data_IF_327339619580
#
_entry.id   IF_327339619580
#
_cell.length_a   1.000
_cell.length_b   1.000
_cell.length_c   1.000
_cell.angle_alpha   90.00
_cell.angle_beta   90.00
_cell.angle_gamma   90.00
#
_symmetry.space_group_name_H-M   'P 1'
#
loop_
_entity.id
_entity.type
_entity.pdbx_description
1 polymer ?
#
# COMPACT_ATOMS: atom_id res chain seq x y z
N UNK A 1 34.18 17.42 30.17
CA UNK A 1 33.10 16.66 31.02
C UNK A 1 32.28 15.90 29.26
N UNK A 2 32.54 14.38 29.91
CA UNK A 2 32.07 13.36 29.05
C UNK A 2 30.81 13.35 30.17
N UNK A 3 29.96 13.24 29.05
CA UNK A 3 28.57 12.86 29.28
C UNK A 3 28.41 11.45 28.66
N UNK A 4 28.13 10.56 30.14
CA UNK A 4 27.75 9.34 30.03
C UNK A 4 26.75 9.50 29.40
N UNK A 5 25.98 8.70 28.22
CA UNK A 5 25.21 8.56 27.75
C UNK A 5 24.53 7.02 28.48
N UNK A 6 23.80 7.01 29.40
CA UNK A 6 23.06 6.19 30.09
C UNK A 6 21.85 5.41 29.14
N UNK A 7 22.39 4.82 28.62
CA UNK A 7 21.32 3.82 27.50
C UNK A 7 20.31 2.79 28.79
N UNK A 8 20.02 3.30 29.63
CA UNK A 8 18.80 2.52 29.88
C UNK A 8 18.24 2.13 28.92
N UNK A 9 17.89 1.01 28.42
CA UNK A 9 17.42 -0.30 27.31
C UNK A 9 16.05 0.41 27.77
N UNK A 10 15.17 1.27 27.45
CA UNK A 10 13.85 1.47 27.48
C UNK A 10 13.42 0.23 27.00
N UNK A 11 12.69 -1.10 27.25
CA UNK A 11 12.51 -2.59 26.64
C UNK A 11 10.70 -1.50 25.80
N UNK A 12 11.21 -1.50 24.60
CA UNK A 12 10.17 -0.83 23.67
C UNK A 12 8.59 -1.62 24.02
N UNK A 13 7.89 -0.91 24.60
CA UNK A 13 6.70 -1.02 24.58
C UNK A 13 5.73 -1.39 23.53
N UNK A 14 5.49 -2.57 23.07
CA UNK A 14 4.39 -2.58 21.70
C UNK A 14 3.29 -1.79 22.46
N UNK A 15 2.92 -1.44 21.21
CA UNK A 15 1.64 -0.70 20.97
C UNK A 15 0.04 -1.49 21.03
N UNK A 16 0.18 -2.25 21.91
CA UNK A 16 -0.84 -3.38 22.19
C UNK A 16 -2.20 -3.24 21.20
N UNK A 17 -2.71 -1.33 20.86
CA UNK A 17 -3.80 -0.62 20.29
C UNK A 17 -3.56 -0.81 18.62
N UNK A 18 -2.33 -0.76 18.11
CA UNK A 18 -2.08 -1.33 17.04
C UNK A 18 -2.05 -2.52 16.23
N UNK A 19 -1.24 -3.49 17.45
CA UNK A 19 -1.48 -4.64 17.25
C UNK A 19 -2.87 -5.65 17.51
N UNK A 20 -3.64 -5.21 18.14
CA UNK A 20 -5.13 -5.78 18.62
C UNK A 20 -5.80 -5.10 16.91
N UNK A 21 -5.77 -4.12 16.12
CA UNK A 21 -6.40 -3.33 15.01
C UNK A 21 -5.34 -4.54 13.92
N UNK A 22 -4.57 -4.59 14.05
CA UNK A 22 -3.85 -5.48 12.60
C UNK A 22 -4.94 -6.91 12.90
N UNK A 23 -4.42 -7.79 13.89
CA UNK A 23 -4.99 -8.61 14.26
C UNK A 23 -6.44 -8.83 13.80
N UNK A 24 -7.57 -7.96 14.48
CA UNK A 24 -9.10 -8.09 13.89
C UNK A 24 -9.13 -7.51 12.24
N UNK A 25 -8.46 -7.49 11.71
CA UNK A 25 -8.22 -7.05 10.03
C UNK A 25 -7.63 -8.11 9.54
N UNK A 26 -6.47 -8.92 9.78
CA UNK A 26 -6.44 -10.34 9.40
C UNK A 26 -7.26 -11.47 9.66
N UNK A 27 -7.58 -11.35 10.55
CA UNK A 27 -8.91 -12.21 11.08
C UNK A 27 -9.99 -12.16 10.02
N UNK A 28 -10.58 -11.14 10.05
CA UNK A 28 -11.81 -10.55 8.78
C UNK A 28 -11.43 -10.63 7.80
N UNK A 29 -10.29 -10.63 7.75
CA UNK A 29 -9.80 -10.72 6.52
C UNK A 29 -9.57 -12.25 5.84
N UNK A 30 -8.77 -12.99 6.52
CA UNK A 30 -9.21 -14.44 6.12
C UNK A 30 -10.64 -14.97 6.15
N UNK A 31 -11.69 -14.43 7.25
CA UNK A 31 -12.67 -15.15 6.73
C UNK A 31 -13.58 -14.52 5.37
N UNK A 32 -13.25 -13.26 5.22
CA UNK A 32 -13.69 -12.50 3.84
C UNK A 32 -13.34 -13.45 2.42
N UNK A 33 -12.12 -13.47 2.53
CA UNK A 33 -10.97 -14.26 1.65
C UNK A 33 -11.85 -15.70 1.75
N UNK A 34 -11.99 -16.45 2.36
CA UNK A 34 -12.86 -17.85 2.30
C UNK A 34 -14.15 -17.35 1.98
N UNK A 35 -14.90 -16.66 2.20
CA UNK A 35 -16.56 -16.31 1.95
C UNK A 35 -16.45 -15.43 0.78
N UNK A 36 -15.36 -15.08 -0.01
CA UNK A 36 -15.11 -14.55 -1.33
C UNK A 36 -14.22 -15.39 -2.39
N UNK A 37 -13.94 -16.63 -1.36
CA UNK A 37 -13.48 -17.26 -3.07
C UNK A 37 -13.81 -18.63 -3.04
N UNK A 38 -14.87 -18.99 -1.83
CA UNK A 38 -15.62 -20.60 -1.85
C UNK A 38 -16.05 -20.93 -3.41
N UNK A 39 -16.83 -20.24 -3.79
CA UNK A 39 -17.56 -21.24 -5.13
C UNK A 39 -16.38 -21.18 -6.35
N UNK A 40 -15.33 -20.34 -6.42
CA UNK A 40 -14.45 -20.56 -7.49
C UNK A 40 -13.02 -21.49 -6.72
N UNK A 41 -12.99 -21.76 -5.63
CA UNK A 41 -12.14 -22.87 -4.99
C UNK A 41 -13.44 -24.36 -5.28
N UNK A 42 -14.61 -24.29 -5.57
CA UNK A 42 -14.71 -25.20 -5.76
C UNK A 42 -15.02 -25.62 -7.40
N UNK A 43 -15.22 -24.66 -8.04
CA UNK A 43 -15.67 -24.98 -9.22
C UNK A 43 -14.51 -24.95 -10.06
N UNK A 44 -13.17 -24.37 -9.90
CA UNK A 44 -11.82 -24.40 -10.51
C UNK A 44 -10.96 -25.36 -9.79
N UNK A 45 -10.60 -25.55 -8.73
CA UNK A 45 -10.12 -26.99 -7.76
C UNK A 45 -10.53 -27.88 -7.29
N UNK A 46 -12.12 -27.83 -7.33
CA UNK A 46 -12.68 -28.87 -6.25
C UNK A 46 -12.42 -28.97 -4.88
N UNK A 47 -11.87 -28.29 -4.48
CA UNK A 47 -11.78 -27.81 -2.80
C UNK A 47 -12.08 -26.20 -3.00
N UNK A 48 -12.66 -25.80 -1.51
CA UNK A 48 -13.36 -24.36 -1.22
C UNK A 48 -12.82 -24.12 -0.51
N UNK A 49 -11.33 -24.23 0.21
CA UNK A 49 -10.43 -24.45 1.51
C UNK A 49 -9.13 -23.95 0.07
N UNK A 50 -8.99 -24.25 -1.15
CA UNK A 50 -7.67 -23.83 -1.95
C UNK A 50 -7.17 -22.87 -1.30
N UNK A 51 -7.70 -21.58 -1.56
CA UNK A 51 -7.42 -20.01 -1.46
C UNK A 51 -7.19 -19.15 -0.16
N UNK A 52 -8.08 -20.07 0.81
CA UNK A 52 -8.28 -19.64 1.94
C UNK A 52 -6.66 -20.34 3.27
N UNK A 53 -6.39 -21.61 2.90
CA UNK A 53 -4.96 -22.38 2.64
C UNK A 53 -4.32 -21.23 2.54
N UNK A 54 -3.72 -21.18 0.96
CA UNK A 54 -2.58 -20.40 1.09
C UNK A 54 -2.53 -18.76 1.53
N UNK A 55 -3.95 -18.22 2.15
CA UNK A 55 -3.79 -17.53 2.71
C UNK A 55 -3.38 -17.16 3.98
N UNK A 56 -3.81 -18.42 4.49
CA UNK A 56 -3.22 -18.80 5.84
C UNK A 56 -1.77 -18.48 6.09
N UNK A 57 -1.50 -19.72 5.05
CA UNK A 57 0.30 -19.56 4.78
C UNK A 57 1.01 -18.55 4.92
N UNK A 58 0.74 -17.83 3.74
CA UNK A 58 1.01 -16.33 3.46
C UNK A 58 0.96 -15.29 4.95
N UNK A 59 -0.12 -15.15 5.46
CA UNK A 59 -0.44 -15.08 6.83
C UNK A 59 0.49 -15.23 7.84
N UNK A 60 1.03 -16.77 8.13
CA UNK A 60 2.09 -17.54 8.61
C UNK A 60 2.95 -16.20 8.29
N UNK A 61 3.81 -16.39 7.37
CA UNK A 61 4.63 -15.75 6.78
C UNK A 61 4.88 -14.43 7.31
N UNK A 62 3.83 -13.91 7.16
CA UNK A 62 3.94 -12.31 7.33
C UNK A 62 4.04 -12.02 8.80
N UNK A 63 2.93 -13.02 9.96
CA UNK A 63 3.50 -12.31 11.06
C UNK A 63 4.92 -13.37 11.60
N UNK A 64 5.38 -13.93 11.17
CA UNK A 64 6.73 -14.77 11.26
C UNK A 64 7.57 -13.25 11.17
N UNK A 65 7.55 -12.94 9.59
CA UNK A 65 8.53 -11.65 9.57
C UNK A 65 8.21 -10.52 10.79
N UNK A 66 6.98 -10.32 10.96
CA UNK A 66 6.33 -9.27 11.87
C UNK A 66 7.09 -9.22 13.13
N UNK A 67 6.76 -10.55 13.71
CA UNK A 67 7.83 -10.76 15.05
C UNK A 67 9.66 -10.70 15.00
N UNK A 68 9.55 -11.12 13.51
CA UNK A 68 11.34 -11.04 13.38
C UNK A 68 11.68 -9.64 13.46
N UNK A 69 10.94 -8.47 12.53
CA UNK A 69 11.60 -7.45 12.38
C UNK A 69 11.23 -6.59 13.81
N UNK A 70 10.02 -7.14 14.44
CA UNK A 70 9.70 -6.24 15.56
C UNK A 70 11.15 -6.18 16.94
N UNK A 71 11.83 -7.26 16.80
CA UNK A 71 13.09 -7.87 17.54
C UNK A 71 14.30 -6.95 16.65
N UNK A 72 14.16 -6.43 15.99
CA UNK A 72 15.42 -5.64 15.03
C UNK A 72 15.12 -4.30 15.83
N UNK A 73 16.71 -3.94 16.44
CA UNK A 73 16.13 -2.18 16.70
C UNK A 73 16.37 -1.42 15.84
N UNK A 74 15.49 -0.38 15.05
CA UNK A 74 14.99 0.20 13.97
C UNK A 74 16.53 1.10 13.27
N UNK A 75 16.75 1.00 14.42
CA UNK A 75 18.47 2.24 14.01
C UNK A 75 19.84 1.20 13.62
N UNK A 76 19.09 0.03 13.14
CA UNK A 76 19.68 -0.62 12.23
C UNK A 76 19.27 -0.42 10.47
N UNK A 77 18.27 -0.33 10.98
CA UNK A 77 17.75 -0.07 9.33
C UNK A 77 18.02 1.09 8.83
N UNK A 78 18.15 2.41 9.58
CA UNK A 78 19.19 3.94 9.46
C UNK A 78 20.81 3.58 8.79
N UNK A 79 21.44 2.63 9.40
CA UNK A 79 22.21 1.78 9.42
C UNK A 79 23.02 0.97 7.97
N UNK A 80 21.45 0.40 7.49
CA UNK A 80 21.86 -0.34 6.33
C UNK A 80 20.93 0.08 5.54
N UNK A 81 20.45 1.46 5.17
CA UNK A 81 19.38 1.68 4.42
C UNK A 81 20.24 2.01 2.72
N UNK A 82 21.47 2.25 2.79
CA UNK A 82 22.62 2.39 1.71
C UNK A 82 21.89 1.04 0.88
N UNK A 83 22.97 0.08 1.81
CA UNK A 83 22.69 -1.89 1.14
C UNK A 83 21.37 -1.72 0.44
N UNK A 84 20.32 -1.75 1.43
CA UNK A 84 18.92 -1.96 1.30
C UNK A 84 18.11 -1.76 -0.34
N UNK A 85 18.45 -0.28 -0.27
CA UNK A 85 18.20 0.86 -1.33
C UNK A 85 19.12 -0.04 -2.31
N UNK A 86 20.36 -0.23 -2.58
CA UNK A 86 20.71 -0.93 -3.88
C UNK A 86 20.34 -1.80 -4.21
N UNK A 87 20.00 -3.03 -3.15
CA UNK A 87 19.47 -4.42 -3.60
C UNK A 87 17.93 -4.28 -4.18
N UNK A 88 17.26 -3.20 -3.83
CA UNK A 88 15.87 -2.94 -3.97
C UNK A 88 15.29 -2.33 -5.13
N UNK A 89 17.06 -1.86 -5.80
CA UNK A 89 17.20 -1.02 -7.08
C UNK A 89 17.72 -2.28 -7.80
N UNK A 90 18.31 -2.82 -7.29
CA UNK A 90 19.29 -4.23 -8.08
C UNK A 90 17.63 -5.16 -8.82
N UNK A 91 17.03 -5.29 -7.81
CA UNK A 91 15.48 -6.24 -7.47
C UNK A 91 14.76 -5.93 -8.60
N UNK A 92 14.10 -4.46 -8.76
CA UNK A 92 13.44 -3.52 -9.75
C UNK A 92 14.34 -4.08 -10.81
N UNK A 93 15.65 -3.21 -11.34
CA UNK A 93 16.55 -3.57 -12.65
C UNK A 93 16.10 -5.28 -13.01
N UNK A 94 16.26 -6.33 -12.19
CA UNK A 94 16.45 -7.49 -12.63
C UNK A 94 14.92 -8.49 -12.95
N UNK A 95 14.03 -7.60 -12.28
CA UNK A 95 12.48 -8.17 -13.11
C UNK A 95 11.83 -7.20 -14.43
N UNK A 96 12.84 -5.61 -14.77
CA UNK A 96 12.61 -5.66 -16.06
C UNK A 96 13.01 -6.62 -16.97
N UNK A 97 14.03 -7.57 -16.77
CA UNK A 97 14.99 -8.11 -17.41
C UNK A 97 14.50 -9.59 -17.50
N UNK A 98 14.12 -10.50 -16.76
CA UNK A 98 13.62 -11.50 -16.04
C UNK A 98 12.39 -11.94 -15.85
N UNK A 99 11.36 -11.02 -15.61
CA UNK A 99 10.06 -11.06 -15.06
C UNK A 99 9.61 -11.95 -15.67
N UNK A 100 8.26 -12.62 -15.26
CA UNK A 100 7.16 -12.76 -15.52
C UNK A 100 6.15 -11.97 -16.38
N UNK A 101 5.74 -11.97 -17.75
CA UNK A 101 4.79 -11.47 -17.77
C UNK A 101 3.16 -11.47 -17.41
N UNK A 102 3.00 -11.27 -16.60
CA UNK A 102 1.36 -11.52 -16.71
C UNK A 102 0.21 -10.60 -16.84
N UNK A 103 -0.71 -10.83 -17.55
CA UNK A 103 -1.93 -9.40 -17.66
C UNK A 103 -1.17 -8.47 -18.62
N UNK A 104 -0.32 -8.63 -19.12
CA UNK A 104 0.19 -7.77 -20.36
C UNK A 104 1.58 -7.12 -19.59
N UNK A 105 2.01 -7.67 -18.37
CA UNK A 105 2.84 -6.47 -17.41
C UNK A 105 4.31 -7.73 -16.86
N UNK A 106 4.95 -7.42 -17.00
CA UNK A 106 6.58 -7.93 -16.45
C UNK A 106 6.60 -7.47 -14.92
N UNK A 107 5.66 -8.38 -14.00
CA UNK A 107 6.04 -7.45 -12.72
C UNK A 107 5.83 -8.50 -11.58
N UNK A 108 6.12 -10.07 -11.76
CA UNK A 108 6.26 -10.69 -10.84
C UNK A 108 7.15 -12.32 -11.45
N UNK A 109 7.68 -12.58 -10.08
CA UNK A 109 8.30 -13.89 -9.95
C UNK A 109 7.50 -15.03 -9.23
N UNK A 110 7.76 -16.32 -9.84
CA UNK A 110 7.34 -17.31 -9.01
C UNK A 110 5.62 -17.62 -9.03
N UNK A 111 5.17 -17.19 -11.05
CA UNK A 111 3.87 -17.62 -10.98
C UNK A 111 2.82 -16.32 -10.78
N UNK A 112 3.37 -15.32 -10.19
CA UNK A 112 2.37 -13.88 -9.72
C UNK A 112 2.85 -13.87 -8.64
N UNK A 113 3.28 -14.91 -7.81
CA UNK A 113 3.15 -14.63 -6.00
C UNK A 113 4.60 -13.64 -5.59
N UNK A 114 5.25 -13.26 -5.73
CA UNK A 114 6.30 -12.17 -5.83
C UNK A 114 6.30 -10.80 -6.45
N UNK A 115 6.50 -9.93 -5.93
CA UNK A 115 6.10 -8.36 -6.51
C UNK A 115 7.11 -7.99 -6.19
N UNK A 116 8.19 -7.77 -6.70
CA UNK A 116 9.32 -7.03 -6.18
C UNK A 116 9.29 -5.23 -5.91
N UNK A 117 8.11 -4.78 -6.18
CA UNK A 117 7.94 -3.35 -6.07
C UNK A 117 7.34 -3.45 -5.22
N UNK A 118 6.53 -4.67 -4.01
CA UNK A 118 6.15 -4.46 -2.58
C UNK A 118 7.46 -4.24 -1.86
N UNK A 119 8.99 -5.42 -1.57
CA UNK A 119 9.37 -4.39 -1.09
C UNK A 119 10.33 -3.73 -1.03
N UNK A 120 10.21 -3.12 -2.28
CA UNK A 120 11.20 -2.07 -2.83
C UNK A 120 10.62 -0.48 -2.37
N UNK A 121 9.05 -0.77 -1.73
CA UNK A 121 8.38 0.58 -1.04
C UNK A 121 9.14 0.65 0.01
N UNK A 122 8.82 -0.83 0.99
CA UNK A 122 9.60 -0.21 2.20
C UNK A 122 11.06 -0.39 2.30
N UNK A 123 11.71 -0.70 1.26
CA UNK A 123 13.61 -0.26 1.29
C UNK A 123 13.18 1.12 0.96
N UNK A 124 12.54 1.58 -0.14
CA UNK A 124 12.86 3.42 -0.32
C UNK A 124 12.46 3.89 0.72
N UNK A 125 11.35 3.55 1.35
CA UNK A 125 10.91 4.66 2.97
C UNK A 125 12.02 4.41 3.67
N UNK A 126 12.75 3.29 4.08
CA UNK A 126 13.47 3.36 4.96
C UNK A 126 15.21 4.26 4.28
N UNK A 127 15.50 4.23 3.31
CA UNK A 127 16.34 4.84 2.60
C UNK A 127 16.20 6.41 2.46
N UNK A 128 14.75 7.17 2.20
CA UNK A 128 14.45 8.42 2.20
C UNK A 128 14.22 8.59 3.71
N UNK A 129 13.91 7.84 4.58
CA UNK A 129 13.82 8.29 6.19
C UNK A 129 15.39 8.82 6.39
N UNK A 130 16.21 7.81 6.13
CA UNK A 130 17.93 7.84 6.67
C UNK A 130 18.38 9.15 5.87
N UNK A 131 18.00 9.36 4.99
CA UNK A 131 18.50 10.39 3.38
C UNK A 131 18.29 11.57 4.04
N UNK A 132 16.55 11.61 4.44
CA UNK A 132 16.16 12.93 4.82
C UNK A 132 16.77 13.30 6.29
N UNK A 133 16.65 12.57 6.81
CA UNK A 133 17.08 12.68 8.48
C UNK A 133 18.71 12.99 8.36
N UNK A 134 19.62 12.51 7.83
CA UNK A 134 21.02 13.32 6.89
C UNK A 134 21.05 14.58 6.61
N UNK A 135 20.66 14.93 6.24
CA UNK A 135 20.14 16.42 5.48
C UNK A 135 20.18 17.89 6.24
N UNK A 136 18.98 17.10 7.20
CA UNK A 136 18.62 18.27 7.99
C UNK A 136 18.33 19.51 7.51
N UNK A 137 18.65 20.34 8.26
CA UNK A 137 18.31 22.06 7.80
C UNK A 137 18.44 22.11 6.19
N UNK A 138 19.72 20.94 5.50
CA UNK A 138 19.56 21.38 4.16
C UNK A 138 18.83 21.12 3.33
N UNK A 139 17.82 20.71 3.42
CA UNK A 139 16.65 20.00 2.81
C UNK A 139 15.83 20.98 2.10
N UNK A 140 15.97 22.46 2.93
CA UNK A 140 15.49 23.70 2.66
C UNK A 140 15.83 24.11 1.05
N UNK A 141 17.24 23.63 0.65
CA UNK A 141 18.11 24.44 -0.43
C UNK A 141 17.39 23.52 -1.41
N UNK A 142 17.22 24.19 -2.64
CA UNK A 142 16.85 23.48 -3.62
C UNK A 142 18.05 22.70 -4.61
N UNK A 143 19.55 22.65 -4.65
CA UNK A 143 20.19 22.31 -5.11
C UNK A 143 20.72 21.25 -4.02
N UNK A 144 20.63 21.21 -2.83
CA UNK A 144 21.43 19.79 -1.67
C UNK A 144 20.45 19.11 -1.50
N UNK A 145 18.86 19.50 -1.37
CA UNK A 145 17.89 18.84 -0.75
C UNK A 145 16.70 18.55 -2.13
N UNK A 146 16.04 19.21 -2.95
CA UNK A 146 15.28 18.87 -3.94
C UNK A 146 15.74 18.21 -5.05
N UNK A 147 16.62 18.96 -5.50
CA UNK A 147 17.62 18.39 -6.93
C UNK A 147 17.53 16.63 -6.81
N UNK A 148 19.08 16.27 -5.40
CA UNK A 148 18.82 15.35 -5.21
C UNK A 148 17.91 14.20 -5.05
N UNK A 149 17.25 14.43 -4.28
CA UNK A 149 15.83 14.14 -3.82
C UNK A 149 15.02 13.55 -5.19
N UNK A 150 14.74 14.66 -5.96
CA UNK A 150 14.14 14.41 -7.07
C UNK A 150 14.55 13.83 -8.33
N UNK A 151 15.72 13.35 -8.53
CA UNK A 151 17.11 12.65 -9.32
C UNK A 151 16.40 11.26 -8.61
N UNK A 152 16.89 10.90 -7.27
CA UNK A 152 16.30 9.52 -6.83
C UNK A 152 15.07 9.28 -7.36
N UNK A 153 14.00 9.85 -6.61
CA UNK A 153 12.48 9.40 -6.91
C UNK A 153 12.52 9.13 -8.39
N UNK A 154 12.90 10.30 -9.33
CA UNK A 154 12.75 9.92 -10.52
C UNK A 154 13.44 8.90 -11.21
N UNK A 155 14.47 7.84 -10.83
CA UNK A 155 14.94 6.95 -11.12
C UNK A 155 14.31 5.77 -10.46
N UNK A 156 13.86 5.98 -9.24
CA UNK A 156 12.98 4.76 -8.94
C UNK A 156 11.18 4.82 -9.67
N UNK A 157 10.93 6.10 -10.09
CA UNK A 157 9.25 6.53 -10.70
C UNK A 157 9.49 5.21 -12.10
N UNK A 158 11.09 5.56 -12.64
CA UNK A 158 11.18 5.24 -14.03
C UNK A 158 11.56 3.98 -14.31
N UNK A 159 12.13 3.22 -13.06
CA UNK A 159 11.90 1.74 -13.33
C UNK A 159 10.69 0.85 -13.18
N UNK A 160 9.76 1.99 -12.07
CA UNK A 160 8.60 0.88 -11.88
C UNK A 160 7.74 1.18 -13.04
N UNK A 161 7.51 2.56 -13.31
CA UNK A 161 6.73 2.62 -14.54
C UNK A 161 7.35 2.03 -15.77
N UNK A 162 9.02 1.42 -15.96
CA UNK A 162 9.01 0.38 -17.07
C UNK A 162 8.33 -1.00 -16.73
N UNK A 163 8.11 -1.68 -15.47
CA UNK A 163 7.48 -2.61 -15.19
C UNK A 163 5.73 -2.23 -15.43
N UNK A 164 5.50 -1.25 -16.51
CA UNK A 164 3.94 -1.23 -16.66
C UNK A 164 3.31 -0.60 -15.35
N UNK A 165 3.89 -0.38 -14.08
CA UNK A 165 3.15 -0.25 -12.53
C UNK A 165 2.94 1.54 -12.01
N UNK A 166 2.06 2.24 -12.81
CA UNK A 166 1.93 3.44 -12.60
C UNK A 166 1.39 3.22 -11.30
N UNK A 167 0.38 2.83 -10.52
CA UNK A 167 -0.22 2.99 -9.50
C UNK A 167 0.86 2.90 -8.31
N UNK A 168 1.86 2.36 -8.56
CA UNK A 168 2.90 2.14 -7.40
C UNK A 168 4.04 2.81 -7.33
N UNK A 169 4.17 3.64 -8.56
CA UNK A 169 4.80 4.87 -9.00
C UNK A 169 4.56 5.86 -8.03
N UNK A 170 3.22 6.35 -8.46
CA UNK A 170 2.29 7.55 -8.16
C UNK A 170 2.41 7.06 -6.32
N UNK A 171 1.97 6.03 -5.99
CA UNK A 171 2.10 5.87 -4.16
C UNK A 171 3.92 6.23 -4.00
N UNK A 172 4.29 5.67 -4.39
CA UNK A 172 5.95 5.96 -3.74
C UNK A 172 6.41 7.67 -3.55
N UNK A 173 6.08 7.86 -4.92
CA UNK A 173 6.47 9.56 -4.35
C UNK A 173 5.65 9.87 -4.20
N UNK A 174 4.60 9.93 -3.75
CA UNK A 174 3.44 10.41 -2.80
C UNK A 174 4.34 10.58 -1.78
N UNK A 175 4.39 9.36 -1.26
CA UNK A 175 4.76 9.04 0.02
C UNK A 175 6.30 9.62 0.52
N UNK A 176 6.68 9.57 -0.37
CA UNK A 176 7.97 10.57 -0.56
C UNK A 176 8.23 12.09 -0.32
N UNK A 177 7.24 12.51 -1.07
CA UNK A 177 6.68 14.01 -1.01
C UNK A 177 6.26 14.08 0.45
N UNK A 178 5.51 13.64 1.03
CA UNK A 178 4.89 13.87 2.69
C UNK A 178 5.80 13.46 3.04
N UNK A 179 7.02 12.19 3.36
CA UNK A 179 7.76 12.43 4.06
C UNK A 179 8.72 13.79 4.15
N UNK A 180 9.04 14.15 2.55
CA UNK A 180 9.59 15.73 2.11
C UNK A 180 9.28 16.56 3.29
N UNK A 181 8.16 16.94 2.83
CA UNK A 181 7.58 17.42 4.01
C UNK A 181 7.06 17.67 5.30
N UNK A 182 7.17 16.96 6.01
CA UNK A 182 7.29 16.29 6.91
C UNK A 182 8.94 16.58 8.14
N UNK A 183 9.53 16.08 7.17
CA UNK A 183 11.25 16.59 7.16
C UNK A 183 11.37 18.27 7.21
N UNK A 184 10.30 18.54 7.29
CA UNK A 184 10.44 19.99 6.92
C UNK A 184 11.36 21.10 5.99
N UNK A 185 10.82 20.85 4.61
CA UNK A 185 10.97 21.10 3.58
C UNK A 185 10.83 22.74 3.47
N UNK A 186 10.99 23.25 2.47
CA UNK A 186 10.52 24.92 2.12
C UNK A 186 9.34 24.96 1.22
N UNK A 187 7.78 25.39 1.52
CA UNK A 187 6.34 25.41 1.17
C UNK A 187 7.16 25.59 -0.49
N UNK A 188 8.03 26.28 -0.94
CA UNK A 188 8.12 26.79 -2.06
C UNK A 188 8.73 25.65 -2.74
N UNK A 189 9.69 24.68 -2.44
CA UNK A 189 9.86 23.66 -2.77
C UNK A 189 8.78 22.36 -3.01
N UNK A 190 8.33 22.40 -1.97
CA UNK A 190 6.37 21.46 -2.30
C UNK A 190 5.47 22.07 -3.10
N UNK A 191 5.58 23.50 -3.34
CA UNK A 191 4.67 23.86 -4.43
C UNK A 191 5.21 23.56 -5.85
N UNK A 192 6.59 23.77 -5.89
CA UNK A 192 7.34 23.16 -7.31
C UNK A 192 6.78 21.74 -7.43
N UNK A 193 7.45 20.85 -6.72
CA UNK A 193 6.55 19.77 -6.62
C UNK A 193 5.82 19.27 -7.23
N UNK A 194 4.80 19.98 -6.47
CA UNK A 194 2.96 19.96 -6.59
C UNK A 194 2.91 20.15 -7.67
N UNK A 195 3.23 21.58 -8.82
CA UNK A 195 3.34 22.14 -10.21
C UNK A 195 3.64 21.24 -11.01
N UNK A 196 4.97 20.08 -10.63
CA UNK A 196 5.39 19.06 -11.83
C UNK A 196 5.09 18.23 -11.58
N UNK A 197 4.45 17.72 -10.55
CA UNK A 197 2.94 16.18 -10.40
C UNK A 197 2.35 16.41 -11.28
N UNK A 198 1.70 17.91 -10.73
CA UNK A 198 0.21 18.02 -11.57
C UNK A 198 0.26 18.55 -12.92
N UNK A 199 1.45 19.47 -13.31
CA UNK A 199 1.38 19.52 -14.85
C UNK A 199 2.13 17.71 -16.06
N UNK A 200 2.61 16.99 -14.80
CA UNK A 200 3.35 15.53 -15.66
C UNK A 200 1.94 14.69 -15.85
N UNK A 201 1.02 15.23 -14.83
CA UNK A 201 -0.10 14.43 -14.72
C UNK A 201 -1.22 14.61 -15.84
N UNK A 202 -1.23 16.12 -16.04
CA UNK A 202 -2.08 16.48 -16.77
C UNK A 202 -1.70 16.31 -18.50
N UNK A 203 -0.55 16.25 -18.68
CA UNK A 203 0.06 15.71 -20.21
C UNK A 203 -0.18 14.33 -20.01
N UNK A 204 -0.16 13.48 -19.38
CA UNK A 204 -0.24 12.14 -19.46
C UNK A 204 -1.68 11.87 -19.86
N UNK A 205 -2.53 12.88 -18.91
CA UNK A 205 -4.05 12.23 -19.39
C UNK A 205 -4.42 13.16 -21.01
N UNK A 206 -3.57 14.47 -21.06
CA UNK A 206 -4.05 14.91 -22.43
C UNK A 206 -3.01 13.73 -23.93
N UNK A 207 -2.26 13.48 -23.47
CA UNK A 207 -1.51 12.58 -24.63
C UNK A 207 -1.22 11.04 -24.72
N UNK A 208 -2.15 10.41 -23.62
CA UNK A 208 -2.46 8.96 -23.43
C UNK A 208 -3.78 9.04 -23.61
N UNK A 209 -5.09 8.34 -24.81
CA UNK A 209 -5.95 7.94 -24.91
C UNK A 209 -6.45 7.19 -23.71
N UNK A 210 -6.19 6.43 -23.74
CA UNK A 210 -6.11 5.07 -22.35
C UNK A 210 -6.09 5.71 -20.92
N UNK A 211 -5.20 6.96 -20.69
CA UNK A 211 -5.03 7.63 -19.37
C UNK A 211 -6.38 8.42 -19.59
N UNK A 212 -6.74 9.52 -20.41
CA UNK A 212 -7.53 10.05 -21.16
C UNK A 212 -9.20 9.35 -20.74
N UNK A 213 -9.18 8.40 -21.39
CA UNK A 213 -10.59 7.53 -21.12
C UNK A 213 -10.72 6.86 -19.77
N UNK A 214 -9.97 6.60 -19.27
CA UNK A 214 -10.05 5.99 -17.69
C UNK A 214 -10.42 7.24 -16.85
N UNK A 215 -10.03 8.30 -16.78
CA UNK A 215 -10.11 9.25 -15.89
C UNK A 215 -11.82 9.82 -16.42
N UNK A 216 -12.46 9.88 -17.82
CA UNK A 216 -13.49 10.54 -18.00
C UNK A 216 -14.37 9.17 -17.31
N UNK A 217 -14.34 7.58 -17.51
CA UNK A 217 -14.97 6.77 -16.79
C UNK A 217 -14.78 6.99 -15.43
N UNK A 218 -13.59 6.94 -14.74
CA UNK A 218 -14.09 7.15 -13.58
C UNK A 218 -14.97 8.06 -13.51
N UNK A 219 -14.88 9.51 -13.86
CA UNK A 219 -15.93 11.14 -13.91
C UNK A 219 -16.84 10.63 -14.06
N UNK A 220 -17.85 9.58 -14.94
CA UNK A 220 -19.07 9.24 -15.34
C UNK A 220 -19.57 8.73 -14.40
N UNK A 221 -18.75 7.57 -13.67
CA UNK A 221 -19.16 6.65 -12.72
C UNK A 221 -19.26 7.49 -11.34
N UNK A 222 -18.60 8.57 -11.20
CA UNK A 222 -18.78 9.28 -9.69
C UNK A 222 -20.23 9.72 -9.93
N UNK A 223 -20.81 9.90 -11.09
CA UNK A 223 -22.10 10.70 -11.14
C UNK A 223 -22.87 9.59 -11.14
N UNK A 224 -23.14 8.34 -11.84
CA UNK A 224 -24.17 7.66 -11.68
C UNK A 224 -23.64 6.56 -12.00
N UNK A 225 -23.10 5.59 -10.61
CA UNK A 225 -22.68 4.50 -10.55
C UNK A 225 -23.12 3.14 -11.11
N UNK A 226 -24.24 3.11 -10.98
CA UNK A 226 -24.87 1.97 -11.05
C UNK A 226 -25.21 2.02 -12.80
N UNK A 227 -25.07 3.09 -13.42
CA UNK A 227 -24.92 3.26 -15.02
C UNK A 227 -23.26 3.27 -15.41
N UNK A 228 -22.71 3.20 -14.44
CA UNK A 228 -21.21 2.63 -15.11
C UNK A 228 -21.20 2.20 -16.03
N UNK A 229 -20.29 2.59 -17.40
CA UNK A 229 -20.00 1.44 -18.34
C UNK A 229 -18.66 0.72 -18.04
N UNK A 230 -18.18 1.21 -16.50
CA UNK A 230 -17.47 0.67 -16.14
C UNK A 230 -17.89 -0.59 -15.03
N UNK A 231 -18.22 -2.23 -15.55
CA UNK A 231 -18.69 -3.25 -14.76
C UNK A 231 -18.26 -3.48 -13.82
N UNK A 232 -17.12 -3.33 -13.05
CA UNK A 232 -16.73 -3.56 -11.68
C UNK A 232 -17.07 -2.46 -11.09
N UNK A 233 -17.22 -1.35 -11.65
CA UNK A 233 -17.94 -0.31 -10.07
C UNK A 233 -19.54 -0.40 -9.67
N UNK A 234 -20.21 -0.87 -11.14
CA UNK A 234 -21.66 -0.85 -10.91
C UNK A 234 -21.92 -2.09 -10.31
N UNK A 235 -21.10 -3.01 -10.86
CA UNK A 235 -21.68 -4.72 -10.08
C UNK A 235 -21.17 -4.56 -8.05
N UNK A 236 -20.30 -3.70 -7.99
CA UNK A 236 -19.19 -3.20 -6.74
C UNK A 236 -20.50 -2.24 -5.61
N UNK A 237 -20.84 -1.45 -6.37
CA UNK A 237 -21.91 -0.65 -5.56
C UNK A 237 -23.19 -1.32 -5.72
N UNK A 238 -23.75 -2.43 -6.37
CA UNK A 238 -24.75 -3.32 -6.48
C UNK A 238 -24.47 -4.01 -5.27
N UNK A 239 -23.93 -4.66 -5.39
CA UNK A 239 -23.32 -5.61 -3.94
C UNK A 239 -23.60 -5.16 -2.46
N UNK A 240 -23.26 -3.27 -2.62
CA UNK A 240 -23.05 -2.90 -1.13
C UNK A 240 -24.35 -2.78 -0.75
N UNK A 241 -25.63 -2.02 -1.97
CA UNK A 241 -26.71 -1.38 -1.92
C UNK A 241 -27.54 -3.20 -1.13
N UNK A 242 -27.15 -4.27 -1.56
CA UNK A 242 -28.09 -5.87 -1.47
C UNK A 242 -27.07 -5.96 0.03
N UNK A 243 -26.58 -5.46 0.38
CA UNK A 243 -26.66 -6.06 2.03
C UNK A 243 -27.26 -5.05 2.99
N UNK A 244 -27.68 -3.93 2.45
CA UNK A 244 -28.48 -3.04 3.34
C UNK A 244 -28.00 -2.39 4.64
N UNK A 245 -28.73 -2.80 5.62
CA UNK A 245 -27.52 -2.39 7.32
C UNK A 245 -26.90 -3.84 7.64
N UNK A 246 -27.49 -4.46 8.03
CA UNK A 246 -27.31 -5.83 8.37
C UNK A 246 -26.37 -6.76 7.81
N UNK A 247 -26.51 -6.93 6.44
CA UNK A 247 -25.63 -7.84 5.73
C UNK A 247 -26.86 -8.83 5.62
N UNK A 248 -26.63 -9.52 4.60
CA UNK A 248 -27.39 -11.24 3.70
C UNK A 248 -26.81 -12.12 4.50
N UNK A 249 -25.47 -11.79 5.51
CA UNK A 249 -25.25 -12.79 6.13
C UNK A 249 -23.78 -13.64 5.91
N UNK A 250 -22.81 -14.06 6.39
CA UNK A 250 -22.09 -14.54 5.98
C UNK A 250 -21.91 -15.36 5.27
N UNK A 251 -21.42 -15.80 3.87
CA UNK A 251 -21.39 -17.13 3.12
C UNK A 251 -22.97 -17.13 2.54
N UNK A 252 -23.61 -16.25 2.78
CA UNK A 252 -25.11 -15.77 1.74
C UNK A 252 -24.89 -14.82 0.85
N UNK A 253 -24.18 -14.07 0.59
CA UNK A 253 -23.58 -12.96 -0.62
C UNK A 253 -23.87 -13.91 -2.15
N UNK A 254 -24.64 -13.25 -2.48
CA UNK A 254 -24.86 -13.49 -4.23
C UNK A 254 -24.09 -12.95 -4.75
N UNK A 255 -23.06 -12.14 -4.15
CA UNK A 255 -22.12 -11.45 -5.46
C UNK A 255 -21.15 -12.57 -5.34
N UNK A 256 -20.96 -13.98 -4.70
CA UNK A 256 -20.09 -15.08 -4.65
C UNK A 256 -20.74 -15.95 -5.48
N UNK A 257 -21.91 -16.71 -5.07
CA UNK A 257 -22.91 -17.48 -5.38
C UNK A 257 -23.13 -17.67 -6.74
N UNK A 258 -23.35 -16.33 -7.69
CA UNK A 258 -23.86 -16.15 -9.04
C UNK A 258 -22.91 -15.85 -9.22
N UNK A 259 -21.62 -15.48 -9.25
CA UNK A 259 -20.18 -14.89 -10.11
C UNK A 259 -20.74 -13.54 -10.78
N UNK A 260 -21.21 -12.69 -10.59
CA UNK A 260 -21.86 -10.92 -11.24
C UNK A 260 -20.96 -10.33 -10.83
N UNK A 261 -20.08 -10.77 -9.35
CA UNK A 261 -19.21 -10.04 -9.35
C UNK A 261 -17.78 -10.38 -9.61
N UNK A 262 -17.16 -9.58 -10.44
CA UNK A 262 -15.64 -9.86 -11.28
C UNK A 262 -14.74 -9.97 -10.16
N UNK A 263 -14.14 -10.80 -10.25
CA UNK A 263 -12.95 -10.97 -8.78
C UNK A 263 -13.10 -10.71 -7.88
N UNK A 264 -14.19 -11.01 -7.21
CA UNK A 264 -14.36 -10.54 -5.51
C UNK A 264 -14.19 -11.18 -4.66
N UNK A 265 -13.21 -12.01 -4.91
CA UNK A 265 -12.05 -12.47 -4.31
C UNK A 265 -10.77 -11.69 -3.68
N UNK A 266 -10.19 -10.67 -4.82
CA UNK A 266 -9.03 -9.59 -5.33
C UNK A 266 -9.96 -8.18 -5.00
N UNK A 267 -10.25 -7.95 -6.44
CA UNK A 267 -10.40 -6.52 -6.39
C UNK A 267 -11.60 -5.68 -5.88
N UNK A 268 -12.70 -6.66 -5.36
CA UNK A 268 -14.12 -6.25 -5.13
C UNK A 268 -14.43 -7.07 -3.85
N UNK A 269 -13.53 -7.22 -3.00
CA UNK A 269 -14.00 -7.91 -1.82
C UNK A 269 -14.15 -7.14 -0.52
N UNK A 270 -14.15 -5.66 -0.54
CA UNK A 270 -14.96 -4.89 0.10
C UNK A 270 -16.31 -4.86 -0.19
N UNK A 271 -16.74 -5.11 -1.56
CA UNK A 271 -18.22 -5.06 -2.00
C UNK A 271 -19.02 -5.94 -1.03
N UNK A 272 -17.98 -7.43 -1.19
CA UNK A 272 -18.02 -8.70 -0.11
C UNK A 272 -18.83 -8.27 1.31
N UNK A 273 -18.35 -7.92 1.39
CA UNK A 273 -17.49 -7.40 2.61
C UNK A 273 -19.38 -6.48 2.92
N UNK A 274 -19.76 -5.46 2.56
CA UNK A 274 -20.83 -4.79 2.64
C UNK A 274 -22.28 -5.46 1.96
N UNK A 275 -22.05 -6.36 1.33
CA UNK A 275 -23.14 -7.51 1.37
C UNK A 275 -23.53 -8.12 2.16
N UNK A 276 -22.32 -9.05 2.70
CA UNK A 276 -22.40 -10.09 3.88
C UNK A 276 -22.77 -9.54 5.31
N UNK A 277 -21.87 -8.49 5.36
CA UNK A 277 -21.86 -7.93 6.96
C UNK A 277 -22.93 -6.39 6.81
N UNK A 278 -23.38 -6.16 5.71
CA UNK A 278 -24.47 -4.76 5.55
C UNK A 278 -23.20 -3.80 5.92
N UNK A 279 -23.81 -2.45 5.59
CA UNK A 279 -23.17 -0.71 6.10
C UNK A 279 -22.64 -0.97 7.54
N UNK A 280 -23.09 -1.71 8.48
CA UNK A 280 -22.39 -2.03 10.00
C UNK A 280 -20.63 -2.80 9.50
N UNK A 281 -20.94 -3.43 8.63
CA UNK A 281 -19.29 -4.43 8.42
C UNK A 281 -18.66 -3.41 8.17
N UNK A 282 -19.11 -2.96 6.68
CA UNK A 282 -18.42 -1.95 5.95
C UNK A 282 -17.95 -0.85 6.77
N UNK A 283 -18.69 0.03 7.24
CA UNK A 283 -18.26 0.96 8.11
C UNK A 283 -17.02 0.63 9.22
N UNK A 284 -17.61 -0.79 9.84
CA UNK A 284 -16.66 -1.17 11.24
C UNK A 284 -14.86 -1.36 10.19
N UNK A 285 -15.00 -1.83 9.06
CA UNK A 285 -13.66 -2.53 8.16
C UNK A 285 -12.81 -0.76 7.83
N UNK A 286 -14.10 0.17 7.72
CA UNK A 286 -13.26 1.52 7.32
C UNK A 286 -12.60 2.72 8.82
N UNK A 287 -13.61 1.88 9.63
CA UNK A 287 -12.95 2.07 11.13
C UNK A 287 -11.60 1.62 11.66
N UNK A 288 -11.62 -0.09 11.57
CA UNK A 288 -10.19 -0.25 11.41
C UNK A 288 -9.06 0.62 11.27
N UNK A 289 -9.22 0.66 9.41
CA UNK A 289 -8.21 1.29 8.72
C UNK A 289 -7.90 3.10 9.17
N UNK A 290 -8.97 3.28 9.35
CA UNK A 290 -8.56 4.43 10.00
C UNK A 290 -7.72 4.86 11.63
N UNK A 291 -8.11 3.64 12.78
CA UNK A 291 -7.31 3.59 13.66
C UNK A 291 -6.20 3.19 13.33
N UNK A 292 -5.93 2.51 12.32
CA UNK A 292 -4.54 1.62 12.22
C UNK A 292 -3.73 2.93 10.81
N UNK A 293 -4.47 3.90 11.15
CA UNK A 293 -3.88 5.37 10.44
C UNK A 293 -3.14 6.35 11.39
N UNK A 294 -4.20 6.48 12.11
CA UNK A 294 -4.44 7.37 13.41
C UNK A 294 -3.17 6.61 14.52
N UNK A 295 -3.37 5.14 14.63
CA UNK A 295 -2.23 4.66 15.50
C UNK A 295 -0.82 4.98 14.97
N UNK A 296 -0.85 4.33 13.70
CA UNK A 296 0.85 4.75 12.86
C UNK A 296 1.36 6.35 13.28
N UNK A 297 0.28 7.06 12.50
CA UNK A 297 0.72 8.99 12.94
C UNK A 297 1.33 8.94 14.77
N UNK A 298 0.58 8.34 15.22
CA UNK A 298 0.72 8.50 17.23
C UNK A 298 1.93 8.02 17.50
N UNK A 299 2.46 7.16 16.87
CA UNK A 299 3.47 6.50 16.61
C UNK A 299 4.82 7.20 15.98
N UNK A 300 4.90 7.77 14.85
CA UNK A 300 5.35 8.41 14.35
C UNK A 300 5.30 10.21 15.36
N UNK A 301 4.53 11.08 15.46
CA UNK A 301 4.66 11.47 16.49
C UNK A 301 5.57 11.48 18.12
N UNK A 302 5.61 10.14 18.23
CA UNK A 302 6.23 9.98 19.69
C UNK A 302 7.45 9.39 18.89
N UNK A 303 8.03 9.35 18.10
CA UNK A 303 9.30 8.66 18.09
C UNK A 303 10.20 9.39 18.75
N UNK A 304 11.45 9.28 19.39
CA UNK A 304 12.15 9.95 19.96
C UNK A 304 13.68 10.54 19.06
N UNK A 305 13.43 10.22 17.93
CA UNK A 305 14.27 10.53 16.72
C UNK A 305 13.52 11.11 15.11
N UNK A 306 13.84 11.37 14.51
CA UNK A 306 13.49 11.93 13.59
C UNK A 306 13.50 10.69 12.60
N UNK A 307 14.44 9.94 12.40
CA UNK A 307 14.89 8.60 11.43
C UNK A 307 13.41 7.58 11.74
N UNK A 308 12.94 7.71 12.97
CA UNK A 308 11.76 6.98 13.60
C UNK A 308 10.89 7.33 13.20
N UNK A 309 10.85 9.15 13.61
CA UNK A 309 9.63 9.64 13.28
C UNK A 309 9.11 9.79 11.20
N UNK A 310 10.33 9.71 10.67
CA UNK A 310 10.22 9.58 8.86
C UNK A 310 9.70 8.29 8.99
N UNK A 311 10.67 7.17 9.18
CA UNK A 311 10.66 5.83 8.96
C UNK A 311 8.84 4.98 9.43
N UNK A 312 8.01 6.11 10.49
CA UNK A 312 6.31 5.08 10.44
C UNK A 312 5.47 6.24 10.13
N UNK A 313 6.05 7.61 9.32
CA UNK A 313 5.48 8.11 8.40
C UNK A 313 5.07 8.27 6.94
N UNK A 314 6.21 7.25 6.20
CA UNK A 314 5.91 6.65 4.87
C UNK A 314 5.59 4.90 5.37
#
# INVERSE_FOLDING_TARGET
>A
MTVERSKAKAKGRYDWGLLSVVSILLSLGVVMVFSASYPRGMEGFGDPYYFVFRQVVWLVIGVAALIVTARIPYTLWDRWSIPIMGVALLSLLAVIIIGAERFGATRTYYNGSIQPSEPAKIAIIVYVSAWLTSKGRRIRDARAGLLPFGVLMGIVAVLIVLQPEISTAVLIVATAAIMLFVAGADMKQLALVGVIATGTFLMVIQYSSYAGDRIQRYLDSMGNPLASDEWQVSQGVQALMRGGFFGTGLGNGQAQQTGYLPVSWSDNIYGVIGEELGLLGALFVILLFALLAWRGLRIALRSPDNFGMLLATG
#
